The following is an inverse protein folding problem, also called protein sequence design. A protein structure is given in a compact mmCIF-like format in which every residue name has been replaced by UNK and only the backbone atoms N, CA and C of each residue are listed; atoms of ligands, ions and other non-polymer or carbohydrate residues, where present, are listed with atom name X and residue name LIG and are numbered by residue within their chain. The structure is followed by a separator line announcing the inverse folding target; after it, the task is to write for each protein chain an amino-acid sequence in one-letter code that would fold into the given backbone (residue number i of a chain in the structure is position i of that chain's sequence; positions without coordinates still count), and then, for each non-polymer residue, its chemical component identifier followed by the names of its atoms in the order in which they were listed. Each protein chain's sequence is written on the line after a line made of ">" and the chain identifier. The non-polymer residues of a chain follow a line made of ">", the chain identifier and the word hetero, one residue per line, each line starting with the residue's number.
data_IF_330072866316
#
_entry.id   IF_330072866316
#
_cell.length_a   1.000
_cell.length_b   1.000
_cell.length_c   1.000
_cell.angle_alpha   90.00
_cell.angle_beta   90.00
_cell.angle_gamma   90.00
#
_symmetry.space_group_name_H-M   'P 1'
#
loop_
_entity.id
_entity.type
_entity.pdbx_description
1 polymer ?
#
# COMPACT_ATOMS: atom_id res chain seq x y z
N UNK A 1 -12.18 -38.20 18.37
CA UNK A 1 -10.93 -37.89 19.22
C UNK A 1 -10.35 -38.04 19.11
N UNK A 2 -9.08 -37.07 19.44
CA UNK A 2 -8.01 -37.24 19.35
C UNK A 2 -7.36 -38.41 20.58
N UNK A 3 -6.39 -39.15 19.55
CA UNK A 3 -5.85 -40.76 20.38
C UNK A 3 -4.63 -39.71 21.44
N UNK A 4 -5.11 -40.22 22.44
CA UNK A 4 -4.26 -40.04 24.01
C UNK A 4 -2.68 -40.02 23.64
N UNK A 5 -2.15 -38.88 23.50
CA UNK A 5 -0.76 -39.18 22.89
C UNK A 5 -0.44 -38.39 21.53
N UNK A 6 -1.04 -38.13 20.90
CA UNK A 6 -0.92 -37.25 19.56
C UNK A 6 -0.24 -35.85 19.98
N UNK A 7 1.01 -35.65 19.37
CA UNK A 7 1.44 -33.73 19.38
C UNK A 7 1.44 -33.16 18.28
N UNK A 8 1.18 -32.21 18.05
CA UNK A 8 1.77 -31.40 16.82
C UNK A 8 2.87 -31.15 16.34
N UNK A 9 2.64 -31.22 15.31
CA UNK A 9 4.38 -30.86 14.40
C UNK A 9 4.37 -29.44 14.23
N UNK A 10 5.23 -28.94 14.09
CA UNK A 10 5.91 -27.20 14.04
C UNK A 10 6.98 -27.33 12.97
N UNK A 11 7.03 -28.03 12.24
CA UNK A 11 7.91 -28.44 11.26
C UNK A 11 6.85 -27.27 9.85
N UNK A 12 7.62 -26.02 9.01
CA UNK A 12 6.96 -25.23 8.38
C UNK A 12 6.32 -26.02 7.27
N UNK A 13 5.05 -25.71 7.64
CA UNK A 13 4.25 -26.40 6.03
C UNK A 13 3.84 -28.03 6.05
N UNK A 14 4.36 -28.74 7.64
CA UNK A 14 3.31 -29.92 7.91
C UNK A 14 2.26 -29.88 9.18
N UNK A 15 2.94 -29.02 9.87
CA UNK A 15 1.23 -28.80 10.58
C UNK A 15 0.10 -29.77 11.01
N UNK A 16 0.33 -31.26 10.79
CA UNK A 16 0.05 -32.42 11.08
C UNK A 16 0.18 -32.86 12.46
N UNK A 17 -0.85 -33.77 13.21
CA UNK A 17 -0.64 -34.36 14.49
C UNK A 17 0.07 -36.53 14.35
N UNK A 18 1.02 -36.31 14.82
CA UNK A 18 1.80 -37.11 15.19
C UNK A 18 1.92 -37.80 16.36
N UNK A 19 2.07 -39.27 16.41
CA UNK A 19 2.66 -39.91 17.45
C UNK A 19 4.24 -40.15 17.89
N UNK A 20 4.71 -39.32 19.01
CA UNK A 20 6.13 -39.41 18.98
C UNK A 20 6.99 -40.50 18.59
N UNK A 21 6.06 -41.73 19.51
CA UNK A 21 6.77 -43.34 19.07
C UNK A 21 6.60 -43.86 18.26
N UNK A 22 5.92 -42.97 16.76
CA UNK A 22 5.87 -43.76 15.69
C UNK A 22 6.95 -42.41 14.44
N UNK A 23 7.66 -41.79 15.21
CA UNK A 23 8.21 -40.98 13.95
C UNK A 23 9.63 -41.74 13.91
N UNK A 24 9.27 -41.35 12.19
CA UNK A 24 9.98 -42.07 11.10
C UNK A 24 10.86 -40.54 10.48
N UNK A 25 12.02 -40.91 9.88
CA UNK A 25 13.23 -40.03 9.03
C UNK A 25 12.35 -39.49 8.29
N UNK A 26 11.15 -40.17 7.36
CA UNK A 26 10.17 -39.84 6.58
C UNK A 26 8.95 -39.51 6.55
N UNK A 27 8.60 -39.47 8.04
CA UNK A 27 7.49 -38.89 8.28
C UNK A 27 6.91 -37.37 8.13
N UNK A 28 8.12 -36.68 8.34
CA UNK A 28 7.46 -35.68 7.83
C UNK A 28 7.89 -34.63 6.93
N UNK A 29 6.64 -34.35 5.51
CA UNK A 29 7.08 -33.23 4.42
C UNK A 29 6.99 -31.88 4.75
N UNK A 30 8.03 -31.44 4.72
CA UNK A 30 8.29 -29.75 4.87
C UNK A 30 9.32 -29.18 4.04
N UNK A 31 9.21 -27.49 4.61
CA UNK A 31 9.99 -26.75 4.13
C UNK A 31 10.90 -26.09 4.88
N UNK A 32 12.35 -26.34 5.14
CA UNK A 32 13.61 -25.96 5.97
C UNK A 32 13.77 -24.64 5.70
N UNK A 33 13.60 -24.20 4.84
CA UNK A 33 13.35 -22.55 4.09
C UNK A 33 12.60 -21.53 5.21
N UNK A 34 13.01 -20.51 4.53
CA UNK A 34 11.78 -19.40 5.05
C UNK A 34 11.00 -18.78 4.04
N UNK A 35 9.99 -18.50 4.31
CA UNK A 35 9.14 -18.00 3.17
C UNK A 35 9.59 -16.63 2.56
N UNK A 36 9.52 -16.34 1.26
CA UNK A 36 10.10 -15.23 0.68
C UNK A 36 9.32 -14.67 -0.02
N UNK A 37 8.89 -13.16 -0.21
CA UNK A 37 8.03 -12.36 -0.63
C UNK A 37 8.74 -11.59 -1.32
N UNK A 38 8.76 -11.72 -2.80
CA UNK A 38 9.37 -10.46 -4.12
C UNK A 38 8.96 -10.30 -5.32
N UNK A 39 8.47 -9.21 -5.42
CA UNK A 39 7.88 -9.36 -7.21
C UNK A 39 6.47 -9.85 -7.02
N UNK A 40 5.51 -9.44 -6.19
CA UNK A 40 4.33 -10.24 -5.78
C UNK A 40 4.50 -11.82 -6.02
N UNK A 41 5.60 -12.74 -6.06
CA UNK A 41 5.84 -13.94 -5.85
C UNK A 41 6.30 -14.07 -4.57
N UNK A 42 5.57 -15.46 -3.70
CA UNK A 42 5.56 -15.91 -2.63
C UNK A 42 6.08 -17.22 -3.05
N UNK A 43 6.88 -18.00 -2.11
CA UNK A 43 7.65 -18.94 -2.01
C UNK A 43 8.70 -19.22 -0.54
N UNK A 44 9.06 -20.43 -0.99
CA UNK A 44 10.07 -20.33 0.00
C UNK A 44 11.46 -20.71 -0.43
N UNK A 45 12.78 -20.57 0.69
CA UNK A 45 14.01 -19.92 0.37
C UNK A 45 14.72 -21.88 0.02
N UNK A 46 13.74 -22.93 0.23
CA UNK A 46 14.49 -23.91 0.36
C UNK A 46 14.08 -24.59 -0.94
N UNK A 47 13.18 -24.18 -1.80
CA UNK A 47 12.71 -24.39 -2.92
C UNK A 47 12.38 -23.26 -4.33
N UNK A 48 12.49 -23.71 -5.52
CA UNK A 48 12.00 -22.69 -6.36
C UNK A 48 10.33 -22.59 -6.79
N UNK A 49 9.82 -23.68 -5.66
CA UNK A 49 7.87 -23.48 -6.28
C UNK A 49 7.26 -21.71 -5.53
N UNK A 50 6.85 -21.14 -6.55
CA UNK A 50 6.59 -19.98 -6.34
C UNK A 50 5.24 -19.26 -6.92
N UNK A 51 4.45 -18.87 -6.05
CA UNK A 51 3.24 -18.83 -6.71
C UNK A 51 2.44 -17.09 -6.02
N UNK A 52 1.33 -16.78 -6.61
CA UNK A 52 1.12 -15.09 -6.29
C UNK A 52 0.41 -14.88 -5.70
N UNK A 53 -0.87 -16.35 -5.54
CA UNK A 53 -2.05 -16.23 -4.34
C UNK A 53 -1.45 -16.70 -2.66
N UNK A 54 -1.90 -16.18 -2.18
CA UNK A 54 -1.28 -16.71 -0.26
C UNK A 54 -2.11 -18.18 -0.07
N UNK A 55 -3.12 -17.93 -0.65
CA UNK A 55 -3.33 -20.04 -0.18
C UNK A 55 -3.11 -20.53 -0.87
N UNK A 56 -2.47 -20.83 -2.14
CA UNK A 56 -1.58 -21.28 -2.77
C UNK A 56 -0.34 -21.43 -2.16
N UNK A 57 0.25 -20.38 -1.32
CA UNK A 57 1.76 -20.45 -0.70
C UNK A 57 1.34 -21.54 0.37
N UNK A 58 0.42 -20.95 1.11
CA UNK A 58 0.47 -21.89 2.06
C UNK A 58 0.01 -23.56 1.77
N UNK A 59 -0.07 -23.72 0.88
CA UNK A 59 -0.58 -25.08 0.73
C UNK A 59 0.79 -25.72 -0.31
N UNK A 60 1.77 -25.04 -0.62
CA UNK A 60 2.61 -25.60 -1.12
C UNK A 60 3.16 -26.69 -0.24
N UNK A 61 3.43 -28.20 -1.32
CA UNK A 61 3.91 -28.98 -0.17
C UNK A 61 5.30 -29.14 0.13
N UNK A 62 5.82 -29.24 1.36
CA UNK A 62 7.20 -29.44 2.17
C UNK A 62 8.01 -30.28 0.86
N UNK A 63 9.25 -29.42 0.52
CA UNK A 63 10.58 -29.57 -0.32
C UNK A 63 11.63 -31.34 0.39
N UNK A 64 11.28 -31.08 1.59
CA UNK A 64 12.41 -31.94 2.47
C UNK A 64 11.25 -33.00 3.44
N UNK A 65 11.88 -34.19 3.58
CA UNK A 65 11.54 -35.38 4.43
C UNK A 65 12.61 -35.04 5.49
N UNK A 66 11.79 -35.60 6.85
CA UNK A 66 12.71 -35.61 8.42
C UNK A 66 11.68 -36.05 9.19
N UNK A 67 11.95 -36.17 10.52
CA UNK A 67 11.18 -36.37 11.59
C UNK A 67 10.25 -35.19 11.84
N UNK A 68 9.04 -35.61 12.33
CA UNK A 68 8.20 -34.21 12.99
C UNK A 68 9.16 -34.05 14.05
N UNK A 69 8.96 -32.44 14.38
CA UNK A 69 9.07 -31.44 15.12
C UNK A 69 7.99 -31.58 16.62
N UNK A 70 8.14 -31.20 17.82
CA UNK A 70 6.93 -31.33 18.79
C UNK A 70 7.15 -29.64 19.08
N UNK A 71 8.51 -29.20 18.98
CA UNK A 71 8.98 -27.97 19.68
C UNK A 71 8.74 -26.89 18.91
N UNK A 72 7.39 -26.36 19.40
CA UNK A 72 7.06 -24.85 19.37
C UNK A 72 8.07 -23.32 19.00
N UNK A 73 8.23 -23.53 17.23
CA UNK A 73 9.49 -22.37 17.50
C UNK A 73 9.25 -21.06 18.61
N UNK A 74 10.56 -20.42 19.17
CA UNK A 74 9.97 -19.28 19.89
C UNK A 74 9.59 -18.30 18.88
N UNK A 75 8.19 -17.35 19.23
CA UNK A 75 7.55 -16.41 18.63
C UNK A 75 8.88 -15.83 18.27
N UNK A 76 9.21 -14.64 17.55
CA UNK A 76 10.01 -14.19 17.01
C UNK A 76 9.60 -12.65 17.86
N UNK A 77 10.23 -12.16 18.79
CA UNK A 77 10.17 -10.59 19.68
C UNK A 77 9.78 -9.64 18.35
N UNK A 78 7.81 -9.36 18.63
CA UNK A 78 7.66 -8.12 17.75
C UNK A 78 9.02 -6.82 18.10
N UNK A 79 8.90 -6.37 16.43
CA UNK A 79 10.28 -5.57 16.74
C UNK A 79 9.61 -4.59 17.74
N UNK A 80 9.92 -3.94 18.65
CA UNK A 80 9.67 -2.87 20.00
C UNK A 80 9.86 -1.70 18.65
N UNK A 81 8.61 -1.30 18.27
CA UNK A 81 8.09 -0.22 17.42
C UNK A 81 8.38 1.01 18.60
N UNK A 82 9.93 1.36 18.49
CA UNK A 82 9.54 3.37 19.39
C UNK A 82 8.70 3.80 19.24
N UNK A 83 8.05 3.85 19.63
CA UNK A 83 6.49 4.74 19.41
C UNK A 83 7.08 6.24 19.48
N UNK A 84 8.35 6.75 19.55
CA UNK A 84 9.01 8.31 19.41
C UNK A 84 9.03 8.77 18.15
N UNK A 85 9.19 7.56 17.27
CA UNK A 85 9.77 7.58 15.52
C UNK A 85 8.21 7.95 14.88
N UNK A 86 7.00 7.43 16.09
CA UNK A 86 5.58 6.63 14.67
C UNK A 86 5.39 8.26 13.93
N UNK A 87 5.53 9.64 14.64
CA UNK A 87 5.06 10.85 14.38
C UNK A 87 6.23 11.46 13.16
N UNK A 88 7.48 10.44 12.91
CA UNK A 88 8.35 11.03 11.93
C UNK A 88 7.72 11.07 10.86
N UNK A 89 7.57 12.07 10.21
CA UNK A 89 7.21 12.38 8.28
C UNK A 89 8.56 12.02 7.77
N UNK A 90 9.11 11.03 7.29
CA UNK A 90 10.11 10.95 6.28
C UNK A 90 10.23 11.80 5.11
N UNK A 91 10.40 12.93 4.93
CA UNK A 91 10.29 14.06 3.60
C UNK A 91 11.54 13.47 2.77
N UNK A 92 11.04 12.66 1.61
CA UNK A 92 11.84 11.99 0.56
C UNK A 92 12.17 13.20 -0.25
N UNK A 93 13.18 13.66 -0.28
CA UNK A 93 13.55 14.80 -1.41
C UNK A 93 14.64 13.85 -2.38
N UNK A 94 14.08 14.27 -3.43
CA UNK A 94 15.07 13.14 -4.63
C UNK A 94 16.30 14.07 -4.63
N UNK A 95 17.39 13.23 -5.00
CA UNK A 95 19.08 13.77 -5.16
C UNK A 95 18.79 15.07 -6.06
N UNK A 96 19.57 16.32 -5.87
CA UNK A 96 19.23 17.04 -7.05
C UNK A 96 20.27 17.12 -8.31
N UNK A 97 19.78 16.59 -9.12
CA UNK A 97 20.95 15.83 -10.36
C UNK A 97 21.74 17.03 -10.17
N UNK A 98 23.45 16.61 -9.86
CA UNK A 98 24.58 17.48 -9.82
C UNK A 98 24.51 17.88 -11.56
N UNK A 99 24.16 18.70 -12.04
CA UNK A 99 24.47 19.64 -12.99
C UNK A 99 25.59 20.76 -13.02
N UNK A 100 26.96 20.45 -13.14
CA UNK A 100 27.55 21.46 -13.60
C UNK A 100 26.94 21.98 -15.31
N UNK A 101 26.30 22.83 -15.18
CA UNK A 101 26.47 24.07 -16.14
C UNK A 101 26.54 25.20 -15.33
N UNK A 102 27.46 25.57 -16.24
CA UNK A 102 28.22 26.91 -15.94
C UNK A 102 26.79 27.76 -15.29
N UNK A 103 26.68 28.38 -14.18
CA UNK A 103 25.53 28.98 -13.68
C UNK A 103 25.81 30.41 -14.15
N UNK A 104 26.43 30.65 -15.37
CA UNK A 104 25.90 32.15 -15.85
C UNK A 104 24.98 32.27 -16.35
N UNK A 105 23.33 32.75 -16.28
CA UNK A 105 22.23 33.51 -16.59
C UNK A 105 22.97 34.32 -17.11
N UNK A 106 22.18 33.81 -18.71
CA UNK A 106 22.11 34.75 -20.06
C UNK A 106 21.73 36.36 -19.22
N UNK A 107 22.69 37.02 -19.93
CA UNK A 107 22.20 38.68 -19.69
C UNK A 107 20.58 38.78 -20.34
N UNK A 108 19.91 39.92 -19.46
CA UNK A 108 18.37 40.28 -20.16
C UNK A 108 18.55 40.59 -21.86
N UNK A 109 19.31 41.14 -21.69
CA UNK A 109 19.22 41.14 -23.33
C UNK A 109 19.13 40.15 -24.29
N UNK A 110 19.63 38.85 -24.06
CA UNK A 110 19.90 37.68 -24.85
C UNK A 110 18.93 37.68 -25.89
N UNK A 111 18.55 37.16 -27.19
CA UNK A 111 18.18 36.70 -28.26
C UNK A 111 16.70 35.91 -27.90
N UNK A 112 15.52 35.97 -27.19
CA UNK A 112 14.61 34.91 -27.02
C UNK A 112 14.78 33.78 -28.02
N UNK A 113 15.31 32.96 -27.74
CA UNK A 113 14.63 31.58 -28.65
C UNK A 113 13.33 30.86 -27.93
N UNK A 114 12.57 30.26 -28.91
CA UNK A 114 11.13 30.03 -28.67
C UNK A 114 11.55 27.98 -28.60
N UNK A 115 11.77 27.75 -27.50
CA UNK A 115 11.91 25.99 -27.21
C UNK A 115 10.91 25.27 -27.36
N UNK A 116 11.17 24.37 -28.45
CA UNK A 116 10.08 23.53 -28.62
C UNK A 116 10.21 22.22 -28.11
N UNK A 117 9.04 21.63 -27.05
CA UNK A 117 9.50 20.40 -26.00
C UNK A 117 9.27 19.51 -26.86
N UNK A 118 10.15 18.82 -26.70
CA UNK A 118 10.38 17.22 -27.46
C UNK A 118 9.52 16.20 -26.31
N UNK A 119 8.03 16.00 -26.41
CA UNK A 119 7.43 15.07 -25.90
C UNK A 119 7.57 13.27 -26.18
N UNK A 120 8.37 12.93 -25.43
CA UNK A 120 8.49 11.36 -25.98
C UNK A 120 7.34 10.39 -25.80
N UNK A 121 7.59 9.74 -26.73
CA UNK A 121 6.41 8.81 -27.40
C UNK A 121 5.47 8.16 -25.91
N UNK A 122 6.15 7.42 -25.22
CA UNK A 122 6.02 7.37 -23.99
C UNK A 122 5.04 7.84 -23.27
N UNK A 123 5.53 9.58 -22.95
CA UNK A 123 4.60 10.34 -22.25
C UNK A 123 3.28 10.45 -23.05
N UNK A 124 3.41 10.66 -24.05
CA UNK A 124 2.47 11.04 -25.03
C UNK A 124 0.97 9.71 -24.90
N UNK A 125 1.53 8.13 -24.80
CA UNK A 125 1.12 6.97 -24.33
C UNK A 125 0.55 7.25 -23.00
N UNK A 126 1.18 7.56 -22.29
CA UNK A 126 0.70 7.30 -20.66
C UNK A 126 -0.35 9.25 -20.30
N UNK A 127 -0.05 9.86 -21.07
CA UNK A 127 -1.30 11.09 -20.78
C UNK A 127 -2.65 10.46 -21.50
N UNK A 128 -2.83 9.91 -22.70
CA UNK A 128 -3.53 9.27 -23.26
C UNK A 128 -4.20 8.10 -22.67
N UNK A 129 -3.18 7.47 -21.98
CA UNK A 129 -3.97 6.37 -20.70
C UNK A 129 -4.51 6.84 -19.48
N UNK A 130 -3.85 7.91 -19.01
CA UNK A 130 -4.21 8.35 -17.77
C UNK A 130 -5.62 9.09 -17.89
N UNK A 131 -6.28 9.38 -18.90
CA UNK A 131 -7.40 10.34 -19.39
C UNK A 131 -8.29 9.26 -19.69
N UNK A 132 -8.45 7.81 -19.49
CA UNK A 132 -9.65 7.35 -19.48
C UNK A 132 -9.83 6.29 -18.19
N UNK A 133 -8.82 6.75 -17.49
CA UNK A 133 -9.10 6.19 -15.81
C UNK A 133 -9.37 6.84 -14.81
N UNK A 134 -9.78 7.71 -15.14
CA UNK A 134 -10.00 8.94 -13.82
C UNK A 134 -10.95 10.02 -14.08
N UNK A 135 -12.06 9.62 -14.18
CA UNK A 135 -13.13 10.13 -14.43
C UNK A 135 -14.23 10.30 -13.54
N UNK A 136 -13.60 9.64 -11.96
CA UNK A 136 -14.31 10.58 -11.04
C UNK A 136 -14.37 11.49 -10.67
N UNK A 137 -15.84 12.42 -11.99
CA UNK A 137 -16.21 13.83 -11.60
C UNK A 137 -15.96 13.97 -10.09
N UNK A 138 -15.62 14.44 -8.99
CA UNK A 138 -16.18 14.55 -7.87
C UNK A 138 -16.63 16.27 -8.07
N UNK A 139 -17.95 16.38 -8.08
CA UNK A 139 -18.46 17.60 -8.04
C UNK A 139 -18.30 18.42 -6.36
N UNK A 140 -17.85 19.58 -6.84
CA UNK A 140 -18.60 20.24 -5.52
C UNK A 140 -20.15 20.42 -5.33
N UNK A 141 -20.50 20.69 -4.60
CA UNK A 141 -21.96 21.05 -4.27
C UNK A 141 -22.61 22.23 -5.19
N UNK A 142 -23.48 21.93 -6.10
CA UNK A 142 -23.81 22.92 -7.49
C UNK A 142 -25.30 23.62 -6.61
N UNK A 143 -25.52 23.95 -5.38
CA UNK A 143 -26.56 24.40 -4.64
C UNK A 143 -28.01 23.25 -5.20
N UNK A 144 -28.12 22.57 -5.49
CA UNK A 144 -29.21 21.61 -6.01
C UNK A 144 -29.74 20.53 -5.04
N UNK A 145 -29.86 20.26 -3.97
CA UNK A 145 -30.36 19.31 -2.95
C UNK A 145 -30.47 19.63 -1.60
N UNK A 146 -30.83 19.06 -0.58
CA UNK A 146 -30.45 19.65 0.52
C UNK A 146 -29.47 18.51 1.03
N UNK A 147 -28.77 18.78 1.78
CA UNK A 147 -27.34 18.13 2.75
C UNK A 147 -28.04 17.71 3.83
N UNK A 148 -28.11 16.75 3.74
CA UNK A 148 -28.59 16.09 5.51
C UNK A 148 -28.01 16.22 6.47
N UNK A 149 -27.65 16.98 7.53
CA UNK A 149 -26.82 17.38 8.83
C UNK A 149 -26.30 15.74 8.99
N UNK A 150 -24.85 15.38 9.17
CA UNK A 150 -24.80 14.79 9.59
C UNK A 150 -24.06 14.17 8.51
N UNK A 151 -23.87 14.77 7.08
CA UNK A 151 -23.05 14.16 6.23
C UNK A 151 -21.72 14.30 5.89
N UNK A 152 -20.71 13.16 6.12
CA UNK A 152 -19.51 13.87 5.81
C UNK A 152 -18.91 13.94 4.18
N UNK A 153 -18.21 14.67 4.37
CA UNK A 153 -16.80 15.23 3.55
C UNK A 153 -16.71 14.04 2.39
N UNK A 154 -16.18 13.89 1.76
CA UNK A 154 -15.87 12.77 0.38
C UNK A 154 -14.57 12.58 0.04
N UNK A 155 -13.91 14.07 -0.07
CA UNK A 155 -12.52 14.14 -0.21
C UNK A 155 -11.22 13.23 0.59
N UNK A 156 -10.62 12.86 0.46
CA UNK A 156 -9.38 11.79 1.01
C UNK A 156 -8.91 12.11 2.23
N UNK A 157 -8.89 11.78 3.22
CA UNK A 157 -8.22 12.35 4.79
C UNK A 157 -9.19 13.70 5.14
N UNK A 158 -10.63 14.14 4.59
CA UNK A 158 -11.12 15.24 5.08
C UNK A 158 -12.42 14.57 6.23
N UNK A 159 -12.23 14.80 7.18
CA UNK A 159 -13.06 14.34 8.68
C UNK A 159 -14.53 15.00 8.61
N UNK A 160 -14.35 16.39 7.95
CA UNK A 160 -15.36 17.73 8.25
C UNK A 160 -16.41 16.90 8.21
N UNK A 161 -17.78 16.74 8.88
CA UNK A 161 -19.58 16.70 8.82
C UNK A 161 -20.29 18.06 8.63
N UNK A 162 -21.56 17.70 7.80
CA UNK A 162 -21.80 18.95 7.24
C UNK A 162 -22.79 19.34 8.62
N UNK A 163 -23.33 20.04 9.32
CA UNK A 163 -23.36 20.31 10.43
C UNK A 163 -24.38 21.87 10.00
N UNK A 164 -24.87 22.59 8.85
CA UNK A 164 -25.33 23.66 8.52
C UNK A 164 -24.57 24.48 7.02
N UNK A 165 -25.22 25.43 6.94
CA UNK A 165 -24.96 26.31 5.73
C UNK A 165 -23.23 27.11 5.85
N UNK A 166 -22.76 26.82 7.60
CA UNK A 166 -21.61 27.88 7.82
C UNK A 166 -20.63 26.60 7.69
N UNK A 167 -20.87 25.38 7.37
CA UNK A 167 -20.05 24.11 7.34
C UNK A 167 -19.86 24.27 5.39
N UNK A 168 -20.68 24.68 4.69
CA UNK A 168 -20.41 25.61 2.95
C UNK A 168 -18.96 26.21 3.20
N UNK A 169 -19.09 27.31 3.82
CA UNK A 169 -17.73 28.16 3.70
C UNK A 169 -16.29 27.93 4.28
N UNK A 170 -16.20 26.98 5.24
CA UNK A 170 -15.33 26.11 4.94
C UNK A 170 -14.23 25.51 4.71
N UNK A 171 -12.54 26.09 4.75
CA UNK A 171 -11.56 25.11 4.04
C UNK A 171 -11.60 23.35 3.71
N UNK A 172 -11.66 22.84 2.97
CA UNK A 172 -11.83 21.14 3.03
C UNK A 172 -9.87 20.96 2.66
N UNK A 173 -9.56 20.29 4.17
CA UNK A 173 -7.94 20.05 3.66
C UNK A 173 -7.79 18.79 3.44
N UNK A 174 -7.52 18.42 2.24
CA UNK A 174 -7.60 17.05 2.19
C UNK A 174 -6.35 16.54 0.78
N UNK A 175 -6.27 15.21 0.73
CA UNK A 175 -5.57 14.92 -0.33
C UNK A 175 -6.28 14.31 -2.20
N UNK A 176 -6.06 15.48 -2.89
CA UNK A 176 -6.09 14.82 -4.27
C UNK A 176 -5.88 13.72 -4.89
N UNK A 177 -4.60 13.23 -4.19
CA UNK A 177 -3.96 11.68 -5.24
C UNK A 177 -5.05 11.01 -4.20
N UNK A 178 -4.34 9.66 -4.94
CA UNK A 178 -4.50 8.17 -4.38
C UNK A 178 -3.75 7.61 -3.55
N UNK A 179 -4.46 6.67 -2.26
CA UNK A 179 -3.60 5.77 -1.74
C UNK A 179 -2.87 5.08 -2.55
N UNK A 180 -1.07 5.02 -1.30
CA UNK A 180 -0.69 4.08 -2.37
C UNK A 180 0.48 3.19 -1.49
N UNK A 181 0.85 1.99 -1.45
CA UNK A 181 0.91 1.18 -0.42
C UNK A 181 2.09 -0.35 -1.12
N UNK A 182 3.96 0.38 -1.24
CA UNK A 182 4.54 -0.24 -1.92
C UNK A 182 5.05 -0.64 -0.74
N UNK A 183 6.19 -1.72 -0.85
CA UNK A 183 7.42 -1.83 -0.18
C UNK A 183 7.37 -1.79 1.45
N UNK A 184 6.53 -1.64 1.63
CA UNK A 184 6.00 -1.52 3.54
C UNK A 184 5.36 0.36 3.83
N UNK A 185 5.82 0.77 2.86
CA UNK A 185 5.20 2.19 2.71
C UNK A 185 4.37 2.87 2.30
N UNK A 186 3.07 3.87 2.91
CA UNK A 186 2.12 4.02 2.47
C UNK A 186 1.98 5.39 2.36
N UNK A 187 1.47 5.96 1.37
CA UNK A 187 1.64 7.45 1.00
C UNK A 187 0.55 8.04 -0.08
N UNK A 188 0.12 9.26 -0.28
CA UNK A 188 -0.83 9.56 -1.38
C UNK A 188 0.21 10.33 -1.66
N UNK A 189 -0.26 9.95 -3.52
CA UNK A 189 0.85 10.10 -4.66
C UNK A 189 0.74 11.98 -4.96
N UNK A 190 -0.25 12.41 -4.16
CA UNK A 190 0.09 14.03 -4.18
C UNK A 190 0.91 14.59 -3.43
N UNK A 191 1.57 13.99 -2.71
CA UNK A 191 2.73 14.34 -1.77
C UNK A 191 3.53 13.78 -1.33
N UNK A 192 4.75 14.37 -0.57
CA UNK A 192 6.05 13.46 -0.41
C UNK A 192 5.82 12.91 0.84
N UNK A 193 4.74 13.14 1.96
CA UNK A 193 4.60 12.52 3.15
C UNK A 193 4.57 10.99 2.49
N UNK A 194 5.46 10.35 3.85
CA UNK A 194 5.55 8.74 3.28
C UNK A 194 5.67 7.87 5.16
N UNK A 195 4.61 6.81 5.23
CA UNK A 195 4.68 6.13 6.57
C UNK A 195 4.73 4.46 6.38
N UNK A 196 5.61 4.14 7.73
CA UNK A 196 5.10 2.56 7.32
C UNK A 196 4.11 2.58 8.18
N UNK A 197 3.24 3.14 9.10
CA UNK A 197 2.57 2.29 9.46
C UNK A 197 1.15 3.18 9.35
N UNK A 198 -0.20 2.05 9.28
CA UNK A 198 -1.11 2.41 8.62
C UNK A 198 -2.22 3.02 9.15
N UNK A 199 -2.17 3.88 10.62
CA UNK A 199 -3.03 4.31 11.78
C UNK A 199 -2.55 6.01 10.96
N UNK A 200 -0.96 5.70 11.11
CA UNK A 200 -0.56 7.13 11.04
C UNK A 200 -0.80 7.89 9.28
N UNK A 201 -0.65 6.96 8.81
CA UNK A 201 -1.09 6.91 7.58
C UNK A 201 -2.94 7.36 7.11
N UNK A 202 -3.80 7.18 7.97
CA UNK A 202 -5.03 7.71 7.99
C UNK A 202 -5.19 8.75 8.65
N UNK A 203 -4.03 8.86 9.85
CA UNK A 203 -4.31 10.42 10.40
C UNK A 203 -2.89 11.42 9.40
N UNK A 204 -3.10 11.35 8.55
CA UNK A 204 -2.29 11.95 7.83
C UNK A 204 -2.97 13.32 7.45
N UNK A 205 -2.77 14.70 7.76
CA UNK A 205 -3.34 15.98 7.31
C UNK A 205 -3.14 15.60 5.87
N UNK A 206 -4.08 16.14 5.19
CA UNK A 206 -4.32 16.86 3.92
C UNK A 206 -3.19 17.56 3.17
N UNK A 207 -2.77 17.88 2.01
CA UNK A 207 -1.90 18.80 1.08
C UNK A 207 -2.36 19.55 0.94
N UNK A 208 -3.63 19.78 0.15
CA UNK A 208 -4.42 20.40 -0.44
C UNK A 208 -5.65 21.18 0.82
N UNK A 209 -6.14 22.59 -0.14
CA UNK A 209 -6.86 23.29 0.54
C UNK A 209 -8.45 23.38 -0.58
N UNK A 210 -9.35 23.16 -0.84
CA UNK A 210 -10.10 22.95 -1.74
C UNK A 210 -11.34 22.80 -0.90
N UNK A 211 -12.75 22.86 -1.64
CA UNK A 211 -14.21 23.05 -1.14
C UNK A 211 -14.70 21.70 -0.88
N UNK A 212 -15.53 21.67 0.37
CA UNK A 212 -15.90 20.30 0.52
C UNK A 212 -16.50 19.31 -0.48
N UNK A 213 -16.75 18.15 -0.55
CA UNK A 213 -17.61 17.41 -1.38
C UNK A 213 -18.24 16.30 -0.69
N UNK A 214 -19.96 16.51 -0.62
CA UNK A 214 -21.19 16.26 -0.02
C UNK A 214 -21.06 14.71 -0.55
N UNK A 215 -21.71 14.80 -1.98
CA UNK A 215 -21.78 13.73 -2.83
C UNK A 215 -20.83 13.36 -3.68
N UNK A 216 -20.89 12.40 -4.09
CA UNK A 216 -19.85 11.92 -5.11
C UNK A 216 -21.34 11.58 -6.06
N UNK A 217 -21.06 11.76 -7.45
CA UNK A 217 -21.59 11.07 -9.08
C UNK A 217 -21.54 9.93 -9.16
N UNK A 218 -22.33 9.05 -9.28
CA UNK A 218 -22.55 7.39 -9.09
C UNK A 218 -22.23 6.98 -10.61
N UNK A 219 -21.06 7.03 -11.21
CA UNK A 219 -21.23 6.82 -12.10
C UNK A 219 -20.53 5.59 -11.88
N UNK A 220 -21.06 4.36 -12.49
CA UNK A 220 -21.02 3.15 -12.62
C UNK A 220 -19.94 2.11 -13.05
N UNK A 221 -19.07 1.66 -12.34
CA UNK A 221 -18.06 1.27 -12.39
C UNK A 221 -17.59 -0.14 -11.54
N UNK A 222 -18.85 -1.11 -10.70
CA UNK A 222 -18.25 -1.56 -10.27
C UNK A 222 -17.15 -2.40 -10.54
N UNK A 223 -15.47 -2.21 -10.06
CA UNK A 223 -15.26 -2.80 -9.91
C UNK A 223 -14.78 -4.80 -9.67
N UNK A 224 -15.32 -5.15 -10.40
CA UNK A 224 -15.03 -7.21 -9.98
C UNK A 224 -13.70 -6.96 -9.68
N UNK A 225 -13.95 -7.11 -8.54
CA UNK A 225 -12.99 -8.28 -7.73
C UNK A 225 -12.63 -9.68 -8.82
N UNK A 226 -11.89 -9.93 -9.09
CA UNK A 226 -11.68 -11.53 -9.31
C UNK A 226 -10.64 -11.92 -7.82
#
# INVERSE_FOLDING_TARGET
>A
MPSEGEVLCYNKGCGKTFDPNQNKDDSCTYHPGVPVFHDAYKGWSCCKKKCTDFTEFLNIKGCTTSFHNDEKPVEPQKPVVDKSKADEVIEYRAPRPIIEVSDVRPSFDSPLTKITPMISDVLRQQVAACNQDSADVVKAYDGQGDIPIGTTCKNNSCKQTYEGPETLGTPCVHHPGYPVFHEGMKFWTCCTKRTTDFNSFLEQVGCCTDEHVWFKAKNGSAVKCR
#
